data_IF_583407094735
#
_entry.id   IF_583407094735
#
_cell.length_a   1.000
_cell.length_b   1.000
_cell.length_c   1.000
_cell.angle_alpha   90.00
_cell.angle_beta   90.00
_cell.angle_gamma   90.00
#
_symmetry.space_group_name_H-M   'P 1'
#
loop_
_entity.id
_entity.type
_entity.pdbx_description
1 polymer ?
#
# COMPACT_ATOMS: atom_id res chain seq x y z
N UNK A 1 11.34 16.95 -26.91
CA UNK A 1 10.18 16.69 -26.26
C UNK A 1 9.89 17.80 -24.76
N UNK A 2 8.99 18.16 -24.41
CA UNK A 2 8.80 18.77 -23.33
C UNK A 2 8.41 17.83 -21.87
N UNK A 3 9.27 17.12 -20.90
CA UNK A 3 8.66 16.14 -20.71
C UNK A 3 7.57 17.25 -19.64
N UNK A 4 6.41 15.72 -19.66
CA UNK A 4 4.83 16.09 -18.59
C UNK A 4 5.42 16.45 -17.17
N UNK A 5 4.45 17.97 -16.95
CA UNK A 5 5.07 17.98 -15.55
C UNK A 5 3.45 17.78 -14.91
N UNK A 6 2.53 18.10 -15.06
CA UNK A 6 1.32 17.78 -14.52
C UNK A 6 0.35 17.09 -15.60
N UNK A 7 -0.16 16.10 -14.96
CA UNK A 7 -1.26 15.50 -15.96
C UNK A 7 -2.71 16.50 -16.45
N UNK A 8 -2.98 17.28 -15.62
CA UNK A 8 -3.73 18.24 -16.17
C UNK A 8 -3.58 19.29 -16.01
N UNK A 9 -3.66 20.30 -17.08
CA UNK A 9 -3.26 22.00 -17.40
C UNK A 9 -4.09 22.88 -16.63
N UNK A 10 -3.72 24.02 -15.95
CA UNK A 10 -4.57 24.76 -15.12
C UNK A 10 -5.72 25.71 -16.33
N UNK A 11 -7.01 25.43 -16.20
CA UNK A 11 -7.97 26.66 -16.98
C UNK A 11 -9.61 26.03 -17.05
N UNK A 12 -9.32 24.44 -16.87
CA UNK A 12 -10.67 23.82 -17.19
C UNK A 12 -11.24 23.67 -15.56
N UNK A 13 -12.69 23.91 -15.69
CA UNK A 13 -12.87 23.26 -14.05
C UNK A 13 -12.98 21.63 -13.84
N UNK A 14 -12.13 21.18 -13.33
CA UNK A 14 -12.06 20.02 -12.54
C UNK A 14 -13.71 18.92 -12.29
N UNK A 15 -14.66 19.93 -12.36
CA UNK A 15 -16.48 19.64 -12.54
C UNK A 15 -16.89 18.42 -12.98
N UNK A 16 -16.06 17.57 -14.27
CA UNK A 16 -16.56 16.77 -14.42
C UNK A 16 -15.47 15.44 -14.99
N UNK A 17 -14.53 15.78 -14.12
CA UNK A 17 -13.52 14.27 -14.14
C UNK A 17 -13.56 13.15 -13.58
N UNK A 18 -14.90 12.45 -14.04
CA UNK A 18 -15.36 10.67 -13.39
C UNK A 18 -14.80 10.20 -14.89
N UNK A 19 -13.83 9.17 -14.50
CA UNK A 19 -13.95 8.68 -15.34
C UNK A 19 -14.39 6.91 -15.31
N UNK A 20 -15.60 6.64 -15.80
CA UNK A 20 -16.33 5.76 -15.93
C UNK A 20 -15.73 4.85 -16.00
N UNK A 21 -14.87 4.82 -16.80
CA UNK A 21 -14.61 3.33 -17.68
C UNK A 21 -13.20 3.05 -17.09
N UNK A 22 -12.42 3.90 -16.44
CA UNK A 22 -10.89 3.91 -16.76
C UNK A 22 -10.58 2.93 -15.30
N UNK A 23 -9.88 1.67 -15.99
CA UNK A 23 -10.14 0.62 -15.12
C UNK A 23 -8.54 0.54 -14.25
N UNK A 24 -7.45 0.94 -14.78
CA UNK A 24 -5.93 0.84 -15.05
C UNK A 24 -5.76 2.52 -15.05
N UNK A 25 -4.57 2.72 -14.09
CA UNK A 25 -3.88 3.72 -14.21
C UNK A 25 -2.15 3.20 -14.06
N UNK A 26 -1.56 3.25 -15.07
CA UNK A 26 -0.44 3.00 -14.78
C UNK A 26 0.99 3.97 -15.45
N UNK A 27 1.72 4.57 -14.55
CA UNK A 27 2.78 5.81 -14.92
C UNK A 27 4.26 5.34 -14.55
N UNK A 28 4.81 5.17 -15.57
CA UNK A 28 6.10 4.54 -15.69
C UNK A 28 7.43 5.97 -16.03
N UNK A 29 8.52 5.86 -15.44
CA UNK A 29 9.31 6.81 -15.93
C UNK A 29 9.25 7.69 -16.20
N UNK A 30 8.25 8.65 -15.25
CA UNK A 30 8.14 10.05 -15.13
C UNK A 30 8.79 10.92 -14.32
N UNK A 31 10.17 11.44 -14.51
CA UNK A 31 10.91 11.83 -13.68
C UNK A 31 10.25 13.58 -13.26
N UNK A 32 9.89 13.76 -14.00
CA UNK A 32 9.64 15.41 -14.01
C UNK A 32 8.15 15.48 -13.66
N UNK A 33 6.95 14.53 -13.80
CA UNK A 33 5.75 14.63 -13.15
C UNK A 33 5.79 15.20 -11.94
N UNK A 34 5.31 16.29 -11.94
CA UNK A 34 5.69 16.94 -10.30
C UNK A 34 3.85 16.43 -9.50
N UNK A 35 2.89 16.66 -10.33
CA UNK A 35 1.38 16.55 -9.85
C UNK A 35 0.42 15.54 -10.83
N UNK A 36 -0.81 15.55 -10.39
CA UNK A 36 -2.34 15.44 -11.14
C UNK A 36 -2.52 16.62 -11.57
N UNK A 37 -2.60 18.14 -10.85
CA UNK A 37 -2.92 19.27 -11.37
C UNK A 37 -1.49 20.44 -11.40
N UNK A 38 -1.79 21.51 -11.23
CA UNK A 38 -0.72 22.84 -11.42
C UNK A 38 -1.19 23.42 -10.21
N UNK A 39 -2.36 23.72 -9.48
CA UNK A 39 -2.75 24.43 -8.74
C UNK A 39 -4.46 23.50 -8.54
N UNK A 40 -4.57 24.28 -7.28
CA UNK A 40 -6.80 23.63 -6.79
C UNK A 40 -7.06 24.64 -6.38
N UNK A 41 -8.27 25.00 -6.74
CA UNK A 41 -9.05 25.67 -5.92
C UNK A 41 -9.71 25.88 -5.28
N UNK A 42 -9.80 26.40 -3.68
CA UNK A 42 -10.38 25.99 -2.53
C UNK A 42 -11.75 25.61 -2.82
N UNK A 43 -12.67 24.01 -2.63
CA UNK A 43 -13.56 23.65 -3.48
C UNK A 43 -14.15 23.07 -3.99
N UNK A 44 -12.97 22.57 -5.12
CA UNK A 44 -13.00 21.97 -6.31
C UNK A 44 -12.96 20.14 -5.75
N UNK A 45 -13.82 19.76 -6.30
CA UNK A 45 -14.17 17.90 -6.28
C UNK A 45 -13.27 17.41 -7.22
N UNK A 46 -12.45 16.70 -6.41
CA UNK A 46 -11.23 15.81 -6.93
C UNK A 46 -11.50 14.54 -8.04
N UNK A 47 -10.59 14.46 -8.91
CA UNK A 47 -11.44 13.55 -10.27
C UNK A 47 -11.72 11.96 -9.88
N UNK A 48 -12.77 11.28 -10.06
CA UNK A 48 -13.03 10.00 -9.47
C UNK A 48 -12.78 9.08 -10.30
N UNK A 49 -12.60 7.95 -9.47
CA UNK A 49 -12.26 6.82 -11.04
C UNK A 49 -13.01 5.34 -10.32
N UNK A 50 -14.63 5.30 -10.44
CA UNK A 50 -15.35 4.73 -9.76
C UNK A 50 -15.23 3.19 -10.23
N UNK A 51 -14.38 3.05 -11.26
CA UNK A 51 -14.43 1.29 -11.82
C UNK A 51 -12.81 1.38 -11.87
N UNK A 52 -12.22 1.74 -11.06
CA UNK A 52 -10.34 1.63 -10.79
C UNK A 52 -10.07 0.06 -10.07
N UNK A 53 -9.50 -0.51 -10.77
CA UNK A 53 -8.63 -2.11 -10.24
C UNK A 53 -7.56 -1.93 -10.12
N UNK A 54 -6.65 -1.06 -10.99
CA UNK A 54 -5.28 -1.03 -10.79
C UNK A 54 -4.80 0.16 -10.56
N UNK A 55 -3.87 0.20 -10.04
CA UNK A 55 -3.01 1.47 -9.75
C UNK A 55 -1.49 1.31 -10.04
N UNK A 56 -0.58 1.50 -10.76
CA UNK A 56 0.56 1.23 -10.56
C UNK A 56 1.44 2.41 -10.87
N UNK A 57 2.61 3.26 -10.50
CA UNK A 57 2.88 4.11 -10.13
C UNK A 57 4.64 3.57 -9.86
N UNK A 58 5.44 3.81 -11.08
CA UNK A 58 6.67 3.41 -11.30
C UNK A 58 7.97 4.76 -11.48
N UNK A 59 8.76 4.85 -10.48
CA UNK A 59 10.11 5.97 -11.25
C UNK A 59 9.15 6.99 -10.99
N UNK A 60 8.55 7.31 -10.11
CA UNK A 60 7.72 9.14 -10.31
C UNK A 60 7.91 10.17 -8.83
N UNK A 61 8.99 9.99 -9.00
CA UNK A 61 10.04 10.92 -7.62
C UNK A 61 9.50 12.33 -7.47
N UNK A 62 9.43 12.87 -8.68
CA UNK A 62 8.58 14.18 -8.20
C UNK A 62 7.04 14.32 -7.51
N UNK A 63 6.65 13.54 -8.39
CA UNK A 63 4.90 13.19 -7.87
C UNK A 63 4.36 13.37 -6.56
N UNK A 64 3.59 15.10 -6.16
CA UNK A 64 3.65 15.03 -4.95
C UNK A 64 1.94 15.15 -4.17
N UNK A 65 1.28 15.17 -5.56
CA UNK A 65 -0.40 15.09 -5.80
C UNK A 65 -1.21 13.65 -6.40
N UNK A 66 -1.90 13.33 -5.76
CA UNK A 66 -2.81 12.79 -5.86
C UNK A 66 -3.87 12.57 -6.07
N UNK A 67 -5.15 11.97 -7.01
CA UNK A 67 -6.38 12.59 -7.31
C UNK A 67 -7.47 11.34 -5.93
N UNK A 68 -8.60 11.50 -5.79
CA UNK A 68 -9.33 10.67 -4.53
C UNK A 68 -9.63 9.73 -5.35
N UNK A 69 -9.18 8.34 -4.67
CA UNK A 69 -9.42 7.30 -5.45
C UNK A 69 -10.50 6.47 -4.75
N UNK A 70 -11.87 6.74 -5.29
CA UNK A 70 -13.35 6.37 -5.00
C UNK A 70 -13.48 5.77 -5.80
N UNK A 71 -13.01 4.03 -5.75
CA UNK A 71 -13.57 2.77 -6.38
C UNK A 71 -14.30 1.94 -5.40
N UNK A 72 -15.35 1.73 -6.51
CA UNK A 72 -16.39 0.82 -5.98
C UNK A 72 -15.99 -0.73 -6.09
N UNK A 73 -14.80 -1.10 -6.90
CA UNK A 73 -14.34 -2.20 -7.43
C UNK A 73 -12.98 -2.81 -5.81
N UNK A 74 -12.31 -3.69 -6.30
CA UNK A 74 -10.65 -3.89 -5.33
C UNK A 74 -10.32 -3.33 -5.98
N UNK A 75 -9.12 -2.67 -5.36
CA UNK A 75 -8.08 -1.76 -6.19
C UNK A 75 -7.09 -2.66 -5.71
N UNK A 76 -5.73 -3.40 -6.57
CA UNK A 76 -4.37 -3.46 -6.46
C UNK A 76 -3.42 -1.95 -6.49
N UNK A 77 -2.91 -1.63 -5.78
CA UNK A 77 -2.06 -0.30 -6.21
C UNK A 77 -0.25 -0.89 -5.53
N UNK A 78 0.26 -0.57 -6.13
CA UNK A 78 1.91 -0.98 -6.35
C UNK A 78 2.65 0.98 -6.97
N UNK A 79 3.16 0.88 -5.63
CA UNK A 79 4.21 2.02 -5.99
C UNK A 79 5.40 1.67 -5.55
N UNK A 80 6.20 1.97 -6.49
CA UNK A 80 7.56 1.82 -6.83
C UNK A 80 8.53 2.84 -7.45
N UNK A 81 9.50 3.29 -6.37
CA UNK A 81 9.96 5.20 -6.13
C UNK A 81 9.23 5.92 -6.16
N UNK A 82 8.58 6.19 -5.59
CA UNK A 82 7.41 7.63 -5.63
C UNK A 82 7.97 7.94 -4.63
N UNK A 83 7.29 9.50 -4.14
CA UNK A 83 7.68 9.90 -3.09
C UNK A 83 6.72 9.67 -1.99
N UNK A 84 7.05 9.85 -1.05
CA UNK A 84 6.30 9.99 0.36
C UNK A 84 4.98 10.17 0.40
N UNK A 85 4.99 11.46 0.06
CA UNK A 85 3.62 12.17 -0.28
C UNK A 85 2.16 11.28 -1.24
N UNK A 86 2.89 10.96 -1.86
CA UNK A 86 2.19 9.87 -2.29
C UNK A 86 1.78 8.31 -1.65
N UNK A 87 2.28 8.04 -1.30
CA UNK A 87 2.43 6.60 -0.23
C UNK A 87 1.24 7.42 0.63
N UNK A 88 1.80 8.88 1.68
CA UNK A 88 0.51 8.79 2.41
C UNK A 88 -0.93 9.39 1.82
N UNK A 89 -0.90 9.80 0.60
CA UNK A 89 -2.02 10.26 0.12
C UNK A 89 -2.93 9.52 -0.51
N UNK A 90 -2.44 8.18 -0.41
CA UNK A 90 -3.17 7.10 -0.98
C UNK A 90 -3.58 5.82 0.09
N UNK A 91 -2.71 5.49 1.10
CA UNK A 91 -2.68 5.04 1.89
C UNK A 91 -3.72 6.32 3.40
N UNK A 92 -3.36 7.14 3.51
CA UNK A 92 -4.54 8.23 4.50
C UNK A 92 -5.90 8.25 4.39
N UNK A 93 -6.19 7.91 3.33
CA UNK A 93 -7.86 7.72 3.37
C UNK A 93 -8.17 6.53 3.26
N UNK A 94 -7.38 5.14 3.26
CA UNK A 94 -7.44 3.81 3.80
C UNK A 94 -8.75 3.67 3.56
N UNK A 95 -8.59 4.10 1.83
CA UNK A 95 -9.99 3.28 1.00
C UNK A 95 -9.85 1.94 0.78
N UNK A 96 -11.07 1.19 0.04
CA UNK A 96 -11.15 0.00 -0.27
C UNK A 96 -10.24 -0.81 -1.32
N UNK A 97 -9.13 -0.20 -0.73
CA UNK A 97 -8.09 -1.32 -1.44
C UNK A 97 -7.57 -3.05 -0.64
N UNK A 98 -7.49 -3.43 -2.07
CA UNK A 98 -7.47 -4.95 -1.94
C UNK A 98 -6.16 -5.30 -2.07
N UNK A 99 -4.93 -4.79 -2.27
CA UNK A 99 -3.61 -4.54 -2.48
C UNK A 99 -2.97 -4.11 -2.38
N UNK A 100 -1.73 -3.85 -1.64
CA UNK A 100 -0.87 -2.29 -1.62
C UNK A 100 0.10 -3.01 -1.72
N UNK A 101 1.56 -2.76 -2.68
CA UNK A 101 2.70 -2.92 -2.41
C UNK A 101 3.68 -1.86 -2.47
N UNK A 102 4.46 -1.07 -1.39
CA UNK A 102 5.45 -0.38 -1.23
C UNK A 102 6.83 -1.36 -1.72
N UNK A 103 7.86 -0.49 -3.17
CA UNK A 103 8.83 -1.49 -3.43
C UNK A 103 10.01 -0.39 -3.62
N UNK A 104 10.95 -0.25 -3.05
CA UNK A 104 12.11 1.04 -2.88
C UNK A 104 11.30 2.56 -2.81
N UNK A 105 10.75 2.16 -1.86
CA UNK A 105 10.79 4.25 -1.45
C UNK A 105 11.61 4.31 -0.25
N UNK A 106 12.48 5.26 -1.07
CA UNK A 106 13.38 5.36 -0.13
C UNK A 106 13.64 6.37 1.02
N UNK A 107 12.49 7.40 0.47
CA UNK A 107 12.26 8.29 2.40
C UNK A 107 11.46 8.07 2.89
N UNK A 108 10.75 6.89 3.27
CA UNK A 108 9.66 6.07 3.89
C UNK A 108 10.55 6.11 4.97
N UNK A 109 10.05 6.40 6.06
CA UNK A 109 10.64 6.78 7.73
C UNK A 109 9.79 5.50 8.40
N UNK A 110 8.29 5.84 8.13
CA UNK A 110 7.25 5.34 8.59
C UNK A 110 5.87 5.22 7.60
N UNK A 111 4.93 4.45 8.41
CA UNK A 111 3.64 4.84 7.50
C UNK A 111 2.31 5.65 8.26
N UNK A 112 3.06 6.73 9.03
CA UNK A 112 1.76 7.68 10.06
C UNK A 112 1.04 8.24 8.92
N UNK A 113 0.06 8.03 9.00
CA UNK A 113 -0.92 8.87 8.67
C UNK A 113 -1.39 10.27 9.18
N UNK A 114 -1.75 11.59 8.99
CA UNK A 114 -1.79 12.77 9.09
C UNK A 114 -3.19 12.60 9.13
N UNK A 115 -3.73 12.24 10.20
CA UNK A 115 -5.26 12.91 10.07
C UNK A 115 -5.55 14.19 10.16
N UNK A 116 -5.63 14.97 9.28
CA UNK A 116 -6.49 15.98 9.14
C UNK A 116 -7.20 16.17 9.32
N UNK A 117 -7.74 16.42 10.80
CA UNK A 117 -8.98 16.59 11.05
C UNK A 117 -8.97 17.91 10.86
N UNK A 118 -9.99 18.50 9.48
CA UNK A 118 -10.17 19.76 9.63
C UNK A 118 -11.10 20.22 10.32
N UNK A 119 -10.05 20.88 11.53
CA UNK A 119 -10.91 21.55 13.11
C UNK A 119 -11.58 22.87 12.44
N UNK A 120 -12.45 22.78 12.38
CA UNK A 120 -13.02 24.33 12.57
C UNK A 120 -12.89 24.42 13.97
N UNK A 121 -12.68 25.70 14.68
CA UNK A 121 -12.25 25.50 15.98
C UNK A 121 -14.05 26.23 16.31
N UNK A 122 -14.91 26.06 15.49
CA UNK A 122 -16.27 27.01 16.35
C UNK A 122 -17.20 25.80 15.74
N UNK A 123 -17.54 24.92 16.78
CA UNK A 123 -18.82 24.39 16.96
C UNK A 123 -18.85 23.59 17.97
N UNK A 124 -19.30 23.87 19.31
CA UNK A 124 -19.26 22.86 20.57
C UNK A 124 -19.63 21.58 20.35
N UNK A 125 -18.51 20.60 21.47
CA UNK A 125 -19.00 19.41 22.20
C UNK A 125 -20.37 19.16 21.91
N UNK A 126 -20.31 17.99 20.70
CA UNK A 126 -21.57 17.08 20.89
C UNK A 126 -21.11 15.52 20.16
N UNK A 127 -20.71 14.69 21.29
CA UNK A 127 -20.14 13.71 20.57
C UNK A 127 -20.90 12.84 19.40
N UNK A 128 -20.07 12.83 18.54
CA UNK A 128 -20.24 12.27 17.53
C UNK A 128 -18.74 11.53 16.98
N UNK A 129 -18.85 10.48 18.24
CA UNK A 129 -18.10 8.51 17.67
C UNK A 129 -18.08 9.00 16.14
N UNK A 130 -17.45 9.30 15.61
CA UNK A 130 -17.01 9.19 14.41
C UNK A 130 -16.79 7.35 14.10
N UNK A 131 -17.32 6.88 14.27
CA UNK A 131 -17.53 5.73 13.87
C UNK A 131 -16.55 4.97 12.97
N UNK A 132 -15.72 4.28 13.75
CA UNK A 132 -14.83 2.69 12.96
C UNK A 132 -15.31 2.50 11.57
N UNK A 133 -15.21 3.45 10.48
CA UNK A 133 -15.57 2.96 8.75
C UNK A 133 -14.60 2.78 8.55
N UNK A 134 -12.83 2.56 9.07
CA UNK A 134 -11.76 2.08 8.56
C UNK A 134 -12.49 0.25 7.94
N UNK A 135 -13.50 0.35 6.57
CA UNK A 135 -13.89 -0.50 5.62
C UNK A 135 -12.67 -1.13 5.16
N UNK A 136 -11.30 -1.32 5.71
CA UNK A 136 -10.34 -1.44 4.92
C UNK A 136 -10.59 -2.86 4.49
N UNK A 137 -10.86 -3.26 3.37
CA UNK A 137 -10.72 -4.60 2.83
C UNK A 137 -9.52 -5.20 2.20
N UNK A 138 -8.14 -4.67 2.50
CA UNK A 138 -6.70 -5.09 2.29
C UNK A 138 -6.63 -6.59 2.48
N UNK A 139 -6.59 -7.14 1.70
CA UNK A 139 -6.09 -8.72 1.91
C UNK A 139 -4.13 -8.83 1.83
N UNK A 140 -3.84 -8.19 1.40
CA UNK A 140 -2.62 -8.11 0.98
C UNK A 140 -2.09 -7.17 1.29
N UNK A 141 -1.05 -6.98 2.12
CA UNK A 141 0.35 -5.90 1.87
C UNK A 141 1.57 -6.60 1.93
N UNK A 142 2.12 -5.89 1.05
CA UNK A 142 3.59 -5.71 0.62
C UNK A 142 4.11 -4.64 0.90
N UNK A 143 5.52 -4.53 1.55
CA UNK A 143 6.64 -3.77 1.71
C UNK A 143 7.75 -4.60 1.16
N UNK A 144 8.67 -3.90 0.03
CA UNK A 144 10.00 -4.03 0.14
C UNK A 144 10.59 -3.22 -0.29
N UNK A 145 12.11 -3.24 0.27
CA UNK A 145 13.32 -2.43 -0.22
C UNK A 145 13.24 -1.07 0.60
N UNK A 146 12.57 -1.23 1.26
CA UNK A 146 11.86 0.65 1.99
C UNK A 146 13.13 0.49 3.10
N UNK A 147 14.96 1.07 2.48
CA UNK A 147 16.05 0.87 3.39
C UNK A 147 15.67 1.79 4.34
N UNK A 148 14.86 2.67 4.81
CA UNK A 148 14.97 3.75 5.65
C UNK A 148 13.61 3.47 6.91
N UNK A 149 13.15 2.82 6.40
CA UNK A 149 11.35 2.35 7.59
C UNK A 149 12.13 1.90 8.51
N UNK A 150 11.28 2.30 9.97
CA UNK A 150 11.76 1.90 10.69
C UNK A 150 11.01 1.78 12.12
N UNK A 151 10.08 1.73 11.56
CA UNK A 151 8.65 1.76 12.10
C UNK A 151 7.14 1.57 11.48
N UNK A 152 5.84 0.20 11.87
CA UNK A 152 5.15 0.18 11.22
C UNK A 152 3.96 0.67 12.22
N UNK A 153 3.03 1.35 11.54
CA UNK A 153 2.06 2.40 12.15
C UNK A 153 0.84 1.20 13.15
N UNK A 154 0.30 1.69 14.33
CA UNK A 154 -0.89 0.89 14.70
C UNK A 154 -2.00 0.69 13.76
N UNK A 155 -2.33 1.21 13.09
CA UNK A 155 -3.20 1.19 12.20
C UNK A 155 -3.40 -0.06 11.59
N UNK A 156 -2.14 -0.97 11.29
CA UNK A 156 -1.74 -1.67 10.68
C UNK A 156 -2.31 -3.07 11.58
N UNK A 157 -2.73 -2.83 12.14
CA UNK A 157 -3.41 -4.08 13.51
C UNK A 157 -5.03 -4.06 13.72
N UNK A 158 -5.44 -2.99 13.35
CA UNK A 158 -6.91 -2.41 12.81
C UNK A 158 -7.14 -3.08 11.47
N UNK A 159 -6.40 -3.86 10.72
CA UNK A 159 -6.87 -4.40 9.07
C UNK A 159 -7.36 -5.82 9.74
N UNK A 160 -8.43 -6.40 10.14
CA UNK A 160 -8.70 -7.48 10.52
C UNK A 160 -9.04 -8.22 9.24
N UNK A 161 -9.13 -7.56 7.62
CA UNK A 161 -9.48 -8.67 6.74
C UNK A 161 -7.94 -8.85 6.43
N UNK A 162 -6.82 -8.16 7.09
CA UNK A 162 -5.44 -8.56 6.05
C UNK A 162 -5.47 -10.38 5.62
N UNK A 163 -4.74 -11.00 4.95
CA UNK A 163 -4.69 -12.01 4.62
C UNK A 163 -2.99 -12.55 4.55
N UNK A 164 -2.44 -11.62 3.84
CA UNK A 164 -0.87 -11.70 3.92
C UNK A 164 0.06 -10.31 4.07
N UNK A 165 1.20 -10.71 5.05
CA UNK A 165 2.04 -9.59 5.51
C UNK A 165 3.45 -10.19 4.58
N UNK A 166 3.83 -9.21 3.47
CA UNK A 166 5.24 -9.56 3.32
C UNK A 166 6.20 -8.02 3.56
N UNK A 167 7.55 -7.98 4.54
CA UNK A 167 8.05 -7.48 4.36
C UNK A 167 9.42 -8.08 4.12
N UNK A 168 10.18 -7.01 2.93
CA UNK A 168 11.10 -7.73 2.50
C UNK A 168 12.10 -6.76 1.91
N UNK A 169 13.59 -6.84 2.82
CA UNK A 169 14.64 -6.04 2.46
C UNK A 169 14.76 -4.73 3.17
N UNK A 170 13.82 -4.66 4.76
CA UNK A 170 13.92 -3.24 5.49
C UNK A 170 14.73 -3.40 6.96
N UNK A 171 16.18 -3.13 6.07
CA UNK A 171 16.92 -3.38 7.33
C UNK A 171 17.00 -2.70 8.59
N UNK A 172 16.30 -1.70 8.84
CA UNK A 172 15.89 -0.62 9.54
C UNK A 172 14.91 -0.68 10.91
N UNK A 173 13.80 -1.57 10.09
CA UNK A 173 12.64 -1.73 10.37
C UNK A 173 12.75 -2.77 11.74
N UNK A 174 12.02 -2.19 13.32
CA UNK A 174 13.01 -3.40 14.52
C UNK A 174 11.88 -3.97 14.54
N UNK A 175 10.71 -3.61 15.00
CA UNK A 175 9.47 -4.20 15.65
C UNK A 175 7.90 -4.10 14.64
N UNK A 176 7.39 -5.20 14.78
CA UNK A 176 5.65 -5.16 14.84
C UNK A 176 4.83 -4.36 15.15
N UNK A 177 3.75 -3.93 15.13
CA UNK A 177 2.66 -3.21 15.80
C UNK A 177 2.48 -4.17 16.89
N UNK A 178 1.96 -3.54 17.95
CA UNK A 178 0.97 -4.38 19.01
C UNK A 178 -0.08 -4.97 18.48
N UNK A 179 -1.10 -4.29 17.29
CA UNK A 179 -2.01 -4.65 17.39
C UNK A 179 -2.55 -5.53 16.56
N UNK A 180 -1.07 -6.39 16.19
CA UNK A 180 -1.05 -7.70 15.07
C UNK A 180 -1.35 -8.47 15.52
N UNK A 181 -2.00 -9.12 16.86
CA UNK A 181 -2.17 -10.35 17.60
C UNK A 181 -3.89 -10.30 17.46
N UNK A 182 -4.56 -8.76 16.84
CA UNK A 182 -5.92 -8.62 16.31
C UNK A 182 -6.38 -9.51 15.06
N UNK A 183 -5.64 -9.72 14.13
CA UNK A 183 -5.32 -9.86 12.89
C UNK A 183 -5.65 -11.11 13.03
N UNK A 184 -6.99 -11.65 13.17
CA UNK A 184 -7.41 -12.96 13.00
C UNK A 184 -7.54 -13.90 11.60
N UNK A 185 -7.18 -13.04 10.51
CA UNK A 185 -7.46 -13.03 9.28
C UNK A 185 -6.38 -13.55 8.62
N UNK A 186 -4.87 -12.89 9.46
CA UNK A 186 -3.95 -12.84 8.76
C UNK A 186 -3.16 -14.49 8.90
N UNK A 187 -2.66 -15.05 7.72
CA UNK A 187 -2.47 -16.36 7.10
C UNK A 187 -1.01 -16.23 7.37
N UNK A 188 -1.03 -15.45 6.11
CA UNK A 188 0.75 -15.54 5.63
C UNK A 188 1.39 -14.28 6.24
N UNK A 189 2.83 -14.36 6.90
CA UNK A 189 3.71 -13.69 7.34
C UNK A 189 4.95 -13.86 7.15
N UNK A 190 5.72 -12.89 5.69
CA UNK A 190 7.18 -13.15 5.37
C UNK A 190 7.68 -12.24 5.73
N UNK A 191 9.00 -12.52 6.38
CA UNK A 191 9.87 -11.38 6.78
C UNK A 191 11.14 -11.85 5.99
N UNK A 192 11.62 -11.03 5.08
CA UNK A 192 13.05 -11.70 4.05
C UNK A 192 13.86 -10.47 4.36
N UNK A 193 15.34 -10.75 4.59
CA UNK A 193 16.40 -9.53 5.16
C UNK A 193 16.06 -8.49 5.68
N UNK A 194 15.50 -8.57 6.73
CA UNK A 194 14.72 -7.54 7.86
C UNK A 194 15.84 -8.64 9.12
N UNK A 195 16.54 -8.15 9.57
CA UNK A 195 17.73 -8.84 10.74
C UNK A 195 17.29 -8.61 11.76
N UNK A 196 17.01 -7.46 12.38
CA UNK A 196 16.41 -7.07 13.81
C UNK A 196 14.83 -7.59 14.00
N UNK A 197 13.96 -7.07 12.76
CA UNK A 197 12.61 -8.06 12.80
C UNK A 197 12.41 -9.51 13.14
N UNK A 198 13.69 -10.34 12.49
CA UNK A 198 13.77 -11.37 12.23
C UNK A 198 13.95 -11.63 13.59
N UNK A 199 14.73 -11.61 14.13
CA UNK A 199 15.20 -11.74 15.73
C UNK A 199 14.04 -11.76 16.70
N UNK A 200 13.54 -10.34 16.82
CA UNK A 200 12.07 -10.45 17.26
C UNK A 200 10.78 -10.98 17.23
N UNK A 201 11.06 -11.53 15.95
CA UNK A 201 9.54 -12.77 15.63
C UNK A 201 10.40 -13.56 15.58
N UNK A 202 11.53 -14.17 15.81
CA UNK A 202 11.51 -16.04 16.18
C UNK A 202 10.81 -16.04 17.73
N UNK A 203 10.56 -17.78 17.58
CA UNK A 203 9.69 -18.78 18.63
C UNK A 203 10.60 -18.00 19.58
N UNK A 204 10.00 -17.36 20.55
CA UNK A 204 10.41 -17.12 22.18
C UNK A 204 11.07 -15.29 22.09
N UNK A 205 10.96 -15.29 21.18
CA UNK A 205 11.42 -13.47 20.68
C UNK A 205 10.35 -12.55 21.23
N UNK A 206 10.47 -11.13 21.28
CA UNK A 206 9.68 -10.31 22.12
C UNK A 206 8.26 -9.99 21.18
N UNK A 207 8.43 -10.22 19.99
CA UNK A 207 7.40 -10.23 19.44
C UNK A 207 6.17 -11.32 18.80
N UNK A 208 6.88 -12.57 18.81
CA UNK A 208 6.34 -13.91 18.83
C UNK A 208 4.88 -13.88 19.19
N UNK A 209 4.73 -13.13 20.62
CA UNK A 209 3.40 -13.42 21.24
C UNK A 209 2.26 -12.39 20.25
N UNK A 210 2.53 -12.04 19.52
CA UNK A 210 2.10 -10.96 18.72
C UNK A 210 1.36 -11.47 17.25
N UNK A 211 2.22 -12.41 16.91
CA UNK A 211 2.21 -13.08 15.65
C UNK A 211 2.36 -14.55 15.55
N UNK A 212 2.17 -15.37 16.80
CA UNK A 212 2.25 -16.85 16.95
C UNK A 212 0.82 -17.44 16.63
N UNK A 213 -0.21 -16.84 16.37
CA UNK A 213 -1.69 -17.33 15.84
C UNK A 213 -1.30 -17.52 14.42
N UNK A 214 -0.69 -16.67 13.56
CA UNK A 214 -0.40 -16.86 12.18
C UNK A 214 -0.10 -18.24 11.71
N UNK A 215 -1.07 -18.87 10.53
CA UNK A 215 -0.46 -20.61 10.18
C UNK A 215 1.13 -20.28 9.59
N UNK A 216 1.11 -19.40 8.34
CA UNK A 216 2.21 -19.64 7.67
C UNK A 216 2.94 -18.60 7.69
N UNK A 217 4.37 -18.47 8.58
CA UNK A 217 5.45 -17.92 8.92
C UNK A 217 6.61 -18.13 7.77
N UNK A 218 7.28 -17.20 7.76
CA UNK A 218 8.59 -17.57 6.68
C UNK A 218 9.40 -16.74 7.21
N UNK A 219 10.84 -16.74 8.01
CA UNK A 219 11.84 -16.04 8.09
C UNK A 219 13.01 -16.27 7.17
N UNK A 220 14.15 -15.36 6.08
CA UNK A 220 14.57 -15.81 5.87
C UNK A 220 15.75 -14.64 5.63
N UNK A 221 17.23 -15.21 4.98
CA UNK A 221 17.86 -14.20 4.75
C UNK A 221 17.70 -13.81 3.28
N UNK A 222 18.47 -12.37 2.52
CA UNK A 222 18.73 -12.39 1.53
C UNK A 222 19.61 -13.25 0.57
N UNK A 223 19.21 -13.88 -0.46
CA UNK A 223 19.86 -14.50 -0.97
C UNK A 223 20.42 -16.14 -0.87
N UNK A 224 19.60 -16.37 0.29
CA UNK A 224 19.01 -17.89 0.88
C UNK A 224 18.68 -18.46 -0.93
N UNK A 225 19.50 -19.70 -0.66
CA UNK A 225 18.72 -20.78 -2.29
C UNK A 225 17.49 -21.12 -1.95
N UNK A 226 16.33 -20.84 -2.41
CA UNK A 226 15.22 -21.23 -2.24
C UNK A 226 15.03 -22.88 -2.64
N UNK A 227 15.30 -23.97 -1.56
CA UNK A 227 14.67 -25.20 -1.50
C UNK A 227 13.33 -25.33 -1.66
N UNK A 228 11.83 -24.03 -1.67
CA UNK A 228 10.62 -24.22 -1.47
C UNK A 228 10.07 -24.02 -2.73
N UNK A 229 10.84 -23.80 -3.76
CA UNK A 229 10.05 -23.28 -4.64
C UNK A 229 8.46 -24.52 -5.37
N UNK A 230 8.90 -25.68 -4.63
CA UNK A 230 7.59 -26.71 -5.09
C UNK A 230 6.83 -26.67 -3.92
N UNK A 231 6.44 -26.07 -2.51
CA UNK A 231 5.52 -26.10 -2.37
C UNK A 231 4.56 -25.11 -2.26
N UNK A 232 5.24 -23.54 -2.84
CA UNK A 232 4.38 -22.73 -3.13
C UNK A 232 3.60 -22.68 -4.63
N UNK A 233 3.58 -23.26 -5.23
CA UNK A 233 3.64 -23.32 -6.29
C UNK A 233 1.38 -23.94 -6.10
N UNK A 234 1.93 -25.41 -5.22
CA UNK A 234 0.48 -25.19 -5.53
C UNK A 234 -0.68 -24.88 -4.25
N UNK A 235 0.27 -23.87 -3.06
CA UNK A 235 -0.84 -23.27 -2.28
C UNK A 235 -0.97 -21.77 -3.40
N UNK A 236 -0.37 -21.34 -4.81
CA UNK A 236 -0.95 -20.11 -5.20
C UNK A 236 -1.67 -20.44 -6.42
N UNK A 237 -2.23 -22.06 -6.52
CA UNK A 237 -3.14 -22.33 -6.94
C UNK A 237 -4.37 -22.75 -6.24
N UNK A 238 -4.76 -22.52 -5.25
CA UNK A 238 -5.32 -22.43 -3.96
C UNK A 238 -5.46 -20.77 -3.61
N UNK A 239 -4.78 -20.08 -3.53
CA UNK A 239 -4.94 -18.73 -3.68
C UNK A 239 -6.00 -17.95 -4.96
N UNK A 240 -5.43 -18.47 -6.03
CA UNK A 240 -6.31 -17.97 -7.59
C UNK A 240 -7.86 -18.21 -7.04
N UNK A 241 -8.09 -18.91 -5.98
CA UNK A 241 -9.66 -19.10 -5.76
C UNK A 241 -10.10 -18.24 -4.90
N UNK A 242 -9.43 -17.57 -4.33
CA UNK A 242 -9.75 -16.57 -3.03
C UNK A 242 -9.26 -15.12 -3.71
N UNK A 243 -8.57 -15.10 -5.03
CA UNK A 243 -8.49 -13.71 -5.10
C UNK A 243 -8.70 -13.81 -7.23
N UNK A 244 -10.16 -13.81 -7.28
CA UNK A 244 -10.18 -14.37 -8.76
C UNK A 244 -9.70 -13.24 -10.06
N UNK A 245 -8.42 -11.99 -9.58
CA UNK A 245 -7.84 -11.57 -10.37
C UNK A 245 -6.24 -11.34 -10.69
N UNK A 246 -5.47 -12.26 -9.93
CA UNK A 246 -4.23 -12.27 -9.64
C UNK A 246 -3.75 -12.33 -11.27
N UNK A 247 -3.44 -12.00 -12.08
CA UNK A 247 -2.71 -12.61 -13.56
C UNK A 247 -1.47 -12.26 -13.02
N UNK A 248 -1.09 -13.92 -12.91
CA UNK A 248 0.35 -14.33 -12.81
C UNK A 248 0.94 -13.30 -14.28
N UNK A 249 1.95 -12.45 -13.52
CA UNK A 249 3.14 -11.71 -14.37
C UNK A 249 4.05 -13.03 -13.84
N UNK A 250 4.29 -13.78 -13.60
CA UNK A 250 5.03 -14.70 -13.99
C UNK A 250 5.36 -15.56 -15.03
N UNK A 251 5.26 -14.69 -16.42
CA UNK A 251 5.92 -15.07 -17.56
C UNK A 251 7.29 -14.32 -18.32
N UNK A 252 8.44 -14.82 -18.03
CA UNK A 252 9.68 -14.05 -18.73
C UNK A 252 9.11 -14.72 -19.80
N UNK A 253 8.68 -13.58 -20.69
CA UNK A 253 8.76 -13.64 -21.99
C UNK A 253 10.11 -12.71 -23.19
N UNK A 254 11.12 -13.47 -22.98
CA UNK A 254 12.20 -13.38 -24.04
C UNK A 254 11.29 -12.89 -25.19
N UNK A 255 10.96 -12.01 -25.74
CA UNK A 255 10.93 -12.01 -27.49
C UNK A 255 12.28 -11.25 -28.07
N UNK A 256 12.83 -11.95 -29.05
CA UNK A 256 13.79 -11.70 -29.77
C UNK A 256 13.65 -9.98 -30.58
#
# INVERSE_FOLDING_TARGET
>A
MRSLKFIHKNNEPCCFLSFPSLIGIYLKNMPNLEGWWESRVEGETLPIFPQLQYLRLQRCPKLSSMPKIASTRQVTVILRDVSVQVVSAIIGPLLNFHEIRLEEIKDLKDLEMEFHQNQNPNLGSSSSSMSSQSLTRLRVLKIEKCSNLMSLPEWIGTITSLWDLKIIDCPKLKSLPEGMRQLKSLNWLTIKGCPQLQERCKEGGEDWPNIAHILFKRFTEIGAVETAEIAEIGIWRKIKDFIPNVRSSLTCGRIA
#
